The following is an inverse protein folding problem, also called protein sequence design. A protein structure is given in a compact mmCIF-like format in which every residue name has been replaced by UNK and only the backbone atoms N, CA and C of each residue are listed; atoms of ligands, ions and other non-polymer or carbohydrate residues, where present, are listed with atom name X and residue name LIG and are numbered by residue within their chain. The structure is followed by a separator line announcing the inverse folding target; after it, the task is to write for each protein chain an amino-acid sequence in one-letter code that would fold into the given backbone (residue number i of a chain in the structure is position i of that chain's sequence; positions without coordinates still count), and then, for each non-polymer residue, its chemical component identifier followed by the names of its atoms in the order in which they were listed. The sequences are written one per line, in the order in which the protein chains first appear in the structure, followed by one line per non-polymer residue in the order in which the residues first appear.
data_IF_237716014281
#
_entry.id   IF_237716014281
#
_cell.length_a   1.000
_cell.length_b   1.000
_cell.length_c   1.000
_cell.angle_alpha   90.00
_cell.angle_beta   90.00
_cell.angle_gamma   90.00
#
_symmetry.space_group_name_H-M   'P 1'
#
loop_
_entity.id
_entity.type
_entity.pdbx_description
1 polymer ?
#
# COMPACT_ATOMS: atom_id res chain seq x y z
N UNK A 1 17.47 -23.09 -68.96
CA UNK A 1 16.21 -23.36 -67.63
C UNK A 1 16.58 -24.14 -66.26
N UNK A 2 17.50 -24.93 -66.19
CA UNK A 2 17.48 -25.44 -64.83
C UNK A 2 18.64 -24.56 -63.88
N UNK A 3 19.65 -23.95 -64.16
CA UNK A 3 20.52 -23.10 -63.95
C UNK A 3 19.54 -22.04 -63.24
N UNK A 4 18.82 -20.83 -63.65
CA UNK A 4 17.81 -20.42 -63.15
C UNK A 4 17.30 -20.88 -62.00
N UNK A 5 16.62 -22.21 -62.42
CA UNK A 5 15.62 -22.40 -61.19
C UNK A 5 17.14 -22.69 -59.63
N UNK A 6 17.83 -23.23 -59.58
CA UNK A 6 18.80 -23.50 -58.96
C UNK A 6 19.21 -22.15 -58.23
N UNK A 7 19.56 -20.63 -58.94
CA UNK A 7 20.00 -19.47 -58.72
C UNK A 7 18.86 -19.07 -58.15
N UNK A 8 17.66 -19.28 -58.22
CA UNK A 8 16.20 -18.81 -57.51
C UNK A 8 16.09 -19.54 -56.14
N UNK A 9 16.16 -21.04 -55.90
CA UNK A 9 16.30 -21.65 -54.56
C UNK A 9 17.63 -21.76 -53.63
N UNK A 10 18.54 -20.93 -54.58
CA UNK A 10 20.19 -20.20 -53.68
C UNK A 10 19.28 -18.88 -53.10
N UNK A 11 19.00 -17.98 -54.19
CA UNK A 11 18.13 -16.96 -53.51
C UNK A 11 17.29 -17.38 -52.38
N UNK A 12 16.08 -18.09 -52.16
CA UNK A 12 15.47 -18.68 -51.52
C UNK A 12 15.63 -18.71 -50.13
N UNK A 13 16.54 -19.89 -50.23
CA UNK A 13 17.06 -20.03 -49.10
C UNK A 13 17.97 -19.19 -48.19
N UNK A 14 18.63 -18.08 -49.12
CA UNK A 14 19.71 -16.76 -48.47
C UNK A 14 18.22 -16.10 -47.60
N UNK A 15 17.60 -15.80 -48.32
CA UNK A 15 16.07 -14.73 -47.99
C UNK A 15 15.15 -15.35 -46.52
N UNK A 16 14.95 -16.66 -46.76
CA UNK A 16 14.83 -17.89 -45.36
C UNK A 16 15.77 -17.75 -44.13
N UNK A 17 16.92 -17.76 -44.79
CA UNK A 17 18.15 -17.77 -43.13
C UNK A 17 17.92 -16.19 -42.73
N UNK A 18 17.48 -14.80 -43.58
CA UNK A 18 17.78 -13.67 -42.94
C UNK A 18 16.19 -13.28 -42.21
N UNK A 19 15.00 -14.19 -42.80
CA UNK A 19 13.92 -13.75 -42.17
C UNK A 19 14.26 -14.92 -40.85
N UNK A 20 14.66 -16.05 -40.80
CA UNK A 20 14.55 -16.37 -39.76
C UNK A 20 16.06 -15.88 -38.65
N UNK A 21 17.08 -15.47 -38.47
CA UNK A 21 17.61 -14.50 -37.91
C UNK A 21 17.01 -13.22 -37.39
N UNK A 22 15.89 -12.71 -38.21
CA UNK A 22 15.39 -11.52 -37.90
C UNK A 22 13.96 -12.10 -36.69
N UNK A 23 13.68 -13.11 -37.05
CA UNK A 23 12.55 -13.40 -36.11
C UNK A 23 13.44 -14.27 -34.83
N UNK A 24 14.31 -14.69 -34.42
CA UNK A 24 14.79 -14.79 -33.53
C UNK A 24 15.60 -14.09 -32.96
N UNK A 25 15.87 -13.05 -33.33
CA UNK A 25 16.26 -11.79 -32.74
C UNK A 25 15.17 -11.08 -31.98
N UNK A 26 14.06 -10.84 -32.87
CA UNK A 26 12.94 -10.77 -32.34
C UNK A 26 12.25 -11.35 -31.19
N UNK A 27 12.48 -12.33 -31.11
CA UNK A 27 11.70 -13.26 -30.36
C UNK A 27 12.79 -12.83 -28.84
N UNK A 28 13.91 -13.33 -28.90
CA UNK A 28 14.75 -12.40 -27.75
C UNK A 28 14.51 -11.16 -27.43
N UNK A 29 14.63 -10.77 -28.38
CA UNK A 29 14.23 -8.83 -27.69
C UNK A 29 12.57 -8.48 -26.95
N UNK A 30 11.84 -9.49 -27.38
CA UNK A 30 10.37 -9.59 -26.49
C UNK A 30 10.44 -10.82 -25.47
N UNK A 31 11.14 -11.35 -25.63
CA UNK A 31 11.48 -12.40 -24.43
C UNK A 31 11.85 -11.62 -23.29
N UNK A 32 13.34 -10.05 -22.91
CA UNK A 32 13.85 -9.43 -22.83
C UNK A 32 13.28 -8.53 -22.34
N UNK A 33 12.12 -8.09 -23.19
CA UNK A 33 11.01 -7.09 -22.58
C UNK A 33 10.15 -7.39 -21.17
N UNK A 34 10.11 -8.65 -21.72
CA UNK A 34 8.83 -9.38 -20.86
C UNK A 34 9.62 -9.41 -19.13
N UNK A 35 10.62 -9.97 -19.60
CA UNK A 35 11.54 -10.30 -18.12
C UNK A 35 11.88 -9.05 -17.44
N UNK A 36 11.74 -7.60 -18.30
CA UNK A 36 11.99 -6.39 -17.40
C UNK A 36 11.04 -6.01 -17.41
N UNK A 37 9.86 -5.79 -17.85
CA UNK A 37 8.52 -5.51 -17.42
C UNK A 37 8.24 -6.25 -16.21
N UNK A 38 8.14 -7.38 -16.17
CA UNK A 38 7.95 -8.74 -14.84
C UNK A 38 8.69 -7.83 -13.78
N UNK A 39 10.22 -7.41 -13.85
CA UNK A 39 11.25 -7.33 -12.84
C UNK A 39 10.26 -5.77 -12.08
N UNK A 40 9.82 -4.73 -13.18
CA UNK A 40 9.47 -3.37 -13.00
C UNK A 40 7.95 -3.63 -12.02
N UNK A 41 7.06 -4.39 -12.59
CA UNK A 41 6.50 -4.69 -11.74
C UNK A 41 6.16 -5.05 -10.18
N UNK A 42 7.35 -6.36 -10.76
CA UNK A 42 7.32 -6.42 -8.80
C UNK A 42 7.95 -5.71 -7.85
N UNK A 43 8.82 -4.76 -8.82
CA UNK A 43 9.35 -3.64 -8.08
C UNK A 43 8.33 -2.96 -7.24
N UNK A 44 7.64 -2.13 -8.16
CA UNK A 44 6.54 -1.43 -8.07
C UNK A 44 5.50 -2.14 -7.18
N UNK A 45 5.53 -3.32 -6.84
CA UNK A 45 3.91 -3.99 -6.17
C UNK A 45 5.06 -3.83 -4.57
N UNK A 46 6.35 -4.01 -4.77
CA UNK A 46 7.03 -4.28 -2.89
C UNK A 46 6.95 -2.72 -2.80
N UNK A 47 7.37 -1.91 -3.50
CA UNK A 47 7.62 -0.13 -3.55
C UNK A 47 5.74 0.15 -2.77
N UNK A 48 4.70 -0.84 -3.61
CA UNK A 48 3.33 0.37 -3.05
C UNK A 48 3.10 -0.86 -1.56
N UNK A 49 3.24 -1.94 -1.36
CA UNK A 49 3.28 -2.64 -0.18
C UNK A 49 3.86 -2.13 1.05
N UNK A 50 4.91 -1.47 0.66
CA UNK A 50 5.46 -1.39 1.40
C UNK A 50 4.80 0.27 2.17
N UNK A 51 4.72 1.13 1.32
CA UNK A 51 4.01 2.31 1.75
C UNK A 51 2.59 1.95 2.31
N UNK A 52 1.91 1.14 1.80
CA UNK A 52 0.85 0.54 2.86
C UNK A 52 1.26 0.26 4.09
N UNK A 53 1.93 -0.43 4.41
CA UNK A 53 2.31 -0.59 5.76
C UNK A 53 3.12 -0.08 6.52
N UNK A 54 3.47 1.23 6.03
CA UNK A 54 3.67 2.53 6.91
C UNK A 54 2.38 3.39 7.13
N UNK A 55 1.80 3.44 6.10
CA UNK A 55 0.47 4.38 6.67
C UNK A 55 -0.51 3.29 7.52
N UNK A 56 -0.54 2.03 7.30
CA UNK A 56 -1.44 1.17 8.29
C UNK A 56 -0.65 1.30 9.71
N UNK A 57 0.52 1.35 9.75
CA UNK A 57 1.32 1.59 10.91
C UNK A 57 1.00 2.88 11.47
N UNK A 58 1.25 4.24 10.65
CA UNK A 58 0.85 5.09 11.30
C UNK A 58 -0.79 5.43 11.30
N UNK A 59 -1.93 4.80 10.91
CA UNK A 59 -2.96 4.88 11.57
C UNK A 59 -3.10 4.03 12.65
N UNK A 60 -2.52 3.16 13.01
CA UNK A 60 -2.84 2.38 14.26
C UNK A 60 -2.20 3.11 15.37
N UNK A 61 -0.22 3.69 15.12
CA UNK A 61 -0.28 4.79 16.40
C UNK A 61 -1.33 5.33 16.64
N UNK A 62 -1.79 6.36 15.29
CA UNK A 62 -3.02 7.39 15.97
C UNK A 62 -4.09 6.75 16.84
N UNK A 63 -4.61 5.75 16.36
CA UNK A 63 -5.54 5.37 16.69
C UNK A 63 -5.37 4.91 18.36
N UNK A 64 -3.83 4.21 18.44
CA UNK A 64 -3.98 4.02 19.87
C UNK A 64 -3.40 5.48 20.80
N UNK A 65 -3.31 6.77 20.20
CA UNK A 65 -2.95 8.03 20.80
C UNK A 65 -4.69 8.57 21.36
N UNK A 66 -5.24 8.04 20.09
CA UNK A 66 -6.75 8.92 20.48
C UNK A 66 -7.53 8.09 21.18
N UNK A 67 -7.46 6.60 21.52
CA UNK A 67 -7.84 6.16 22.62
C UNK A 67 -7.73 6.13 23.96
N UNK A 68 -6.49 6.52 24.14
CA UNK A 68 -5.36 7.16 25.47
C UNK A 68 -6.53 8.18 25.49
N UNK A 69 -6.58 9.10 24.67
CA UNK A 69 -7.34 10.38 24.89
C UNK A 69 -8.46 10.66 24.92
N UNK A 70 -9.73 9.76 24.42
CA UNK A 70 -10.77 9.47 24.90
C UNK A 70 -10.93 8.88 26.46
N UNK A 71 -10.06 7.33 26.35
CA UNK A 71 -10.03 7.31 27.89
C UNK A 71 -9.80 8.03 28.59
N UNK A 72 -8.71 8.93 28.75
CA UNK A 72 -8.03 9.97 29.92
C UNK A 72 -9.43 10.89 30.21
N UNK A 73 -10.07 11.40 28.84
CA UNK A 73 -11.12 12.59 29.31
C UNK A 73 -12.24 11.67 29.96
N UNK A 74 -12.73 10.98 29.77
CA UNK A 74 -13.77 10.10 30.22
C UNK A 74 -13.56 9.92 31.67
N UNK A 75 -12.30 9.38 32.01
CA UNK A 75 -12.05 9.34 33.15
C UNK A 75 -12.26 10.27 33.92
N UNK A 76 -11.64 11.74 33.64
CA UNK A 76 -11.74 12.92 34.03
C UNK A 76 -13.31 13.09 34.03
N UNK A 77 -13.92 13.09 33.22
CA UNK A 77 -15.23 13.63 33.16
C UNK A 77 -16.17 13.04 34.41
N UNK A 78 -15.82 11.49 34.21
CA UNK A 78 -16.56 10.99 35.76
C UNK A 78 -16.31 11.12 37.03
N UNK A 79 -14.93 10.16 37.17
CA UNK A 79 -14.49 11.04 38.29
C UNK A 79 -14.37 12.52 39.13
N UNK A 80 -14.02 13.45 38.11
CA UNK A 80 -13.97 15.19 38.66
C UNK A 80 -15.02 15.76 38.44
N UNK A 81 -15.75 16.04 37.35
CA UNK A 81 -17.11 17.06 36.66
C UNK A 81 -18.26 16.42 37.51
N UNK A 82 -18.42 14.67 37.19
CA UNK A 82 -19.87 14.28 37.52
C UNK A 82 -19.79 14.25 38.93
N UNK A 83 -18.54 13.67 39.89
CA UNK A 83 -18.64 13.05 40.77
C UNK A 83 -18.98 14.84 41.77
N UNK A 84 -20.63 14.87 41.83
CA UNK A 84 -20.71 15.89 42.88
C UNK A 84 -20.58 15.56 44.46
N UNK A 85 -19.68 16.48 45.25
CA UNK A 85 -19.59 16.43 46.24
C UNK A 85 -20.20 17.55 46.72
N UNK A 86 -21.21 17.45 47.96
CA UNK A 86 -22.05 18.20 48.87
C UNK A 86 -20.89 19.18 49.16
N UNK A 87 -20.89 20.49 49.11
CA UNK A 87 -19.82 22.01 49.54
C UNK A 87 -20.51 21.80 51.01
N UNK A 88 -19.29 22.67 51.60
CA UNK A 88 -19.47 22.61 53.52
C UNK A 88 -21.17 23.57 53.63
N UNK A 89 -20.88 24.49 52.44
CA UNK A 89 -22.42 25.38 52.59
C UNK A 89 -23.30 25.18 52.49
N UNK A 90 -23.65 23.43 51.50
CA UNK A 90 -24.88 22.72 51.89
C UNK A 90 -25.02 22.44 53.06
N UNK A 91 -24.19 21.80 54.16
CA UNK A 91 -24.33 20.94 55.07
C UNK A 91 -25.08 22.22 56.22
N UNK A 92 -24.07 23.13 55.85
CA UNK A 92 -24.34 24.55 57.10
C UNK A 92 -25.94 25.01 56.69
N UNK A 93 -26.61 24.85 56.11
CA UNK A 93 -27.78 24.73 55.77
C UNK A 93 -28.92 24.18 56.87
N UNK A 94 -28.48 23.04 57.11
CA UNK A 94 -29.31 22.44 58.26
C UNK A 94 -28.67 22.90 59.49
N UNK A 95 -30.17 22.34 60.67
CA UNK A 95 -30.07 23.10 61.95
C UNK A 95 -29.67 24.40 61.94
N UNK A 96 -30.29 25.36 61.40
CA UNK A 96 -30.20 26.62 61.87
C UNK A 96 -30.89 27.27 62.60
N UNK A 97 -32.56 26.55 63.09
CA UNK A 97 -33.32 26.62 64.12
C UNK A 97 -33.63 25.82 64.68
N UNK A 98 -34.25 26.22 65.70
CA UNK A 98 -34.39 24.58 67.08
C UNK A 98 -35.82 24.64 67.26
N UNK A 99 -36.73 24.62 66.23
CA UNK A 99 -38.02 24.19 66.36
C UNK A 99 -38.63 23.12 66.47
#
# INVERSE_FOLDING_TARGET
MKQAIYDEQASQRAELKIRKEAYDKQEKDWADLLNILARCGTLSDREMQKKKRNLEDGIKDFNLVLANEQKNKEEYLNNVLYKTKASNEFFDQFNKTSR
#
